data_IF_982650254738
#
_entry.id   IF_982650254738
#
_cell.length_a   1.000
_cell.length_b   1.000
_cell.length_c   1.000
_cell.angle_alpha   90.00
_cell.angle_beta   90.00
_cell.angle_gamma   90.00
#
_symmetry.space_group_name_H-M   'P 1'
#
loop_
_entity.id
_entity.type
_entity.pdbx_description
1 polymer ?
#
# COMPACT_ATOMS: atom_id res chain seq x y z
N UNK A 1 11.54 29.24 1.18
CA UNK A 1 10.33 28.31 0.49
C UNK A 1 10.88 28.30 -0.97
N UNK A 2 11.09 26.96 -1.31
CA UNK A 2 11.16 26.51 -2.78
C UNK A 2 10.26 26.94 -3.33
N UNK A 3 9.86 27.33 -4.55
CA UNK A 3 8.28 27.84 -4.85
C UNK A 3 8.63 26.51 -6.17
N UNK A 4 7.47 25.26 -5.80
CA UNK A 4 7.36 24.61 -6.99
C UNK A 4 6.90 24.87 -8.61
N UNK A 5 6.86 24.99 -9.76
CA UNK A 5 6.64 25.88 -10.76
C UNK A 5 5.72 25.28 -11.23
N UNK A 6 4.88 23.75 -10.50
CA UNK A 6 3.63 22.58 -10.88
C UNK A 6 2.65 22.50 -10.56
N UNK A 7 1.58 22.66 -11.11
CA UNK A 7 0.03 22.58 -10.99
C UNK A 7 -0.37 22.01 -9.96
N UNK A 8 0.71 20.58 -9.92
CA UNK A 8 -0.20 19.56 -9.22
C UNK A 8 1.44 18.67 -8.66
N UNK A 9 0.98 18.60 -7.14
CA UNK A 9 2.11 17.81 -6.03
C UNK A 9 1.82 16.45 -5.99
N UNK A 10 2.41 14.98 -6.19
CA UNK A 10 2.60 14.15 -5.61
C UNK A 10 3.21 14.17 -4.59
N UNK A 11 2.91 13.63 -3.39
CA UNK A 11 3.56 13.15 -1.99
C UNK A 11 3.69 11.68 -1.71
N UNK A 12 4.19 11.24 -1.64
CA UNK A 12 4.12 9.75 -0.94
C UNK A 12 4.31 9.56 0.34
N UNK A 13 3.61 9.46 1.16
CA UNK A 13 3.60 8.51 2.71
C UNK A 13 2.46 7.87 2.94
N UNK A 14 3.26 6.82 3.55
CA UNK A 14 2.18 5.61 4.53
C UNK A 14 1.80 6.57 5.73
N UNK A 15 1.75 7.90 6.28
CA UNK A 15 0.59 8.15 7.35
C UNK A 15 -0.55 8.98 6.58
N UNK A 16 -0.40 9.51 5.27
CA UNK A 16 -1.35 10.52 5.12
C UNK A 16 -3.34 10.23 5.33
N UNK A 17 -2.91 9.22 5.39
CA UNK A 17 -4.58 8.60 5.71
C UNK A 17 -5.09 9.22 7.16
N UNK A 18 -3.77 9.02 8.08
CA UNK A 18 -4.06 9.24 9.49
C UNK A 18 -4.09 11.09 9.78
N UNK A 19 -3.68 11.29 8.57
CA UNK A 19 -3.32 12.87 8.67
C UNK A 19 -4.56 13.73 7.59
N UNK A 20 -5.63 12.80 7.22
CA UNK A 20 -6.48 13.44 6.63
C UNK A 20 -7.58 14.58 6.78
N UNK A 21 -7.91 14.85 7.92
CA UNK A 21 -8.69 15.90 8.56
C UNK A 21 -7.79 17.23 8.33
N UNK A 22 -6.48 17.36 8.93
CA UNK A 22 -5.74 18.19 8.74
C UNK A 22 -5.23 18.52 7.77
N UNK A 23 -4.95 17.61 6.54
CA UNK A 23 -4.58 17.47 5.03
C UNK A 23 -6.13 18.22 4.14
N UNK A 24 -7.17 18.00 4.58
CA UNK A 24 -8.48 18.74 4.03
C UNK A 24 -8.96 20.29 4.48
N UNK A 25 -8.07 20.47 5.91
CA UNK A 25 -8.55 21.99 6.87
C UNK A 25 -7.01 22.45 5.75
N UNK A 26 -5.91 22.38 5.46
CA UNK A 26 -4.93 22.89 4.54
C UNK A 26 -4.98 22.88 3.41
N UNK A 27 -5.05 22.14 2.68
CA UNK A 27 -6.14 21.91 1.23
C UNK A 27 -7.11 21.48 1.11
N UNK A 28 -8.01 21.70 1.09
CA UNK A 28 -9.53 21.26 0.67
C UNK A 28 -9.24 20.30 -0.48
N UNK A 29 -9.23 20.73 -1.32
CA UNK A 29 -8.86 19.77 -3.02
C UNK A 29 -7.48 18.49 -2.95
N UNK A 30 -6.95 18.49 -1.95
CA UNK A 30 -6.17 17.07 -1.89
C UNK A 30 -6.81 16.22 -1.90
N UNK A 31 -6.15 14.86 -2.98
CA UNK A 31 -6.86 13.67 -2.90
C UNK A 31 -5.34 12.84 -2.50
N UNK A 32 -5.79 11.53 -1.97
CA UNK A 32 -5.23 10.60 -0.98
C UNK A 32 -5.71 9.02 -2.79
N UNK A 33 -4.30 8.76 -2.73
CA UNK A 33 -4.32 7.75 -3.47
C UNK A 33 -3.66 6.49 -2.52
N UNK A 34 -4.55 5.64 -2.40
CA UNK A 34 -4.31 4.03 -1.45
C UNK A 34 -3.94 2.98 -2.21
N UNK A 35 -2.93 2.67 -2.70
CA UNK A 35 -2.71 1.26 -3.04
C UNK A 35 -2.54 0.27 -2.17
N UNK A 36 -3.78 -0.73 -2.37
CA UNK A 36 -4.37 -2.01 -1.20
C UNK A 36 -3.73 -2.65 -2.33
N UNK A 37 -3.58 -4.23 -1.36
CA UNK A 37 -3.47 -5.65 -1.19
C UNK A 37 -3.65 -6.35 -0.18
N UNK A 38 -3.96 -7.08 -0.44
CA UNK A 38 -4.44 -8.67 0.43
C UNK A 38 -3.14 -8.64 1.53
N UNK A 39 -3.36 -8.36 2.77
CA UNK A 39 -1.87 -8.12 3.80
C UNK A 39 -1.50 -9.18 4.23
N UNK A 40 -1.95 -10.38 3.85
CA UNK A 40 -1.23 -11.66 3.71
C UNK A 40 0.08 -11.40 2.83
N UNK A 41 -0.13 -11.13 1.68
CA UNK A 41 0.82 -11.20 0.36
C UNK A 41 1.83 -9.77 0.70
N UNK A 42 1.12 -8.67 1.54
CA UNK A 42 2.05 -7.87 2.09
C UNK A 42 3.11 -8.18 3.02
N UNK A 43 2.60 -9.09 3.89
CA UNK A 43 3.14 -10.21 4.97
C UNK A 43 4.55 -10.45 4.31
N UNK A 44 4.05 -11.77 3.86
CA UNK A 44 4.89 -12.36 2.55
C UNK A 44 5.96 -11.81 1.64
N UNK A 45 5.54 -10.64 1.12
CA UNK A 45 6.86 -9.60 0.91
C UNK A 45 8.23 -9.40 1.66
N UNK A 46 7.45 -8.84 2.66
CA UNK A 46 8.27 -7.95 3.87
C UNK A 46 9.15 -9.82 4.41
N UNK A 47 8.43 -10.76 4.82
CA UNK A 47 9.16 -11.81 5.09
C UNK A 47 10.52 -12.29 4.01
N UNK A 48 10.29 -12.25 2.89
CA UNK A 48 11.49 -12.55 1.54
C UNK A 48 12.12 -12.07 1.82
N UNK A 49 11.86 -10.80 1.71
CA UNK A 49 13.35 -9.51 1.91
C UNK A 49 14.07 -9.82 2.99
N UNK A 50 13.40 -9.93 4.33
CA UNK A 50 14.32 -10.64 5.60
C UNK A 50 14.98 -11.47 5.26
N UNK A 51 14.24 -12.46 4.76
CA UNK A 51 15.41 -13.51 4.26
C UNK A 51 16.55 -13.70 3.55
N UNK A 52 15.97 -12.63 2.47
CA UNK A 52 17.06 -12.08 1.79
C UNK A 52 18.38 -11.75 1.96
N UNK A 53 18.24 -10.67 3.61
CA UNK A 53 19.16 -10.19 3.99
C UNK A 53 19.40 -10.72 5.83
N UNK A 54 20.04 -11.78 5.59
CA UNK A 54 20.32 -12.65 7.03
C UNK A 54 21.47 -11.81 7.27
N UNK A 55 22.36 -11.23 7.22
CA UNK A 55 23.14 -9.95 8.13
C UNK A 55 23.02 -9.45 8.32
N UNK A 56 21.54 -8.55 7.93
CA UNK A 56 21.47 -7.07 8.17
C UNK A 56 20.34 -7.09 9.60
N UNK A 57 20.40 -6.29 10.31
CA UNK A 57 20.12 -5.91 11.28
C UNK A 57 18.57 -5.30 11.14
N UNK A 58 17.58 -5.39 10.37
CA UNK A 58 16.70 -4.24 10.35
C UNK A 58 15.97 -3.51 11.73
N UNK A 59 15.75 -2.08 11.57
CA UNK A 59 15.25 -1.11 12.03
C UNK A 59 13.28 -1.73 12.34
N UNK A 60 13.23 -2.69 11.31
CA UNK A 60 11.50 -3.11 11.36
C UNK A 60 11.48 -3.73 12.40
N UNK A 61 12.58 -4.18 13.67
CA UNK A 61 12.62 -4.70 14.57
C UNK A 61 13.44 -4.38 15.69
N UNK A 62 12.84 -4.26 16.96
CA UNK A 62 13.49 -3.40 17.98
C UNK A 62 14.73 -4.61 19.11
N UNK A 63 14.12 -5.79 18.84
CA UNK A 63 14.68 -6.98 19.89
C UNK A 63 15.01 -8.03 19.02
N UNK A 64 15.54 -8.69 19.81
CA UNK A 64 15.85 -10.58 19.35
C UNK A 64 14.66 -11.59 19.31
N UNK A 65 13.61 -10.89 20.43
CA UNK A 65 11.92 -11.33 20.45
C UNK A 65 11.32 -11.09 19.27
N UNK A 66 11.18 -10.04 19.14
CA UNK A 66 10.78 -9.24 17.94
C UNK A 66 11.35 -10.19 16.63
N UNK A 67 12.70 -10.67 16.07
CA UNK A 67 13.51 -11.54 15.24
C UNK A 67 13.13 -12.52 15.51
N UNK A 68 12.96 -13.29 15.81
CA UNK A 68 13.02 -14.75 16.14
C UNK A 68 12.56 -15.24 14.92
N UNK A 69 11.27 -15.57 15.05
CA UNK A 69 10.56 -16.27 14.21
C UNK A 69 9.63 -16.17 13.02
N UNK A 70 9.19 -16.23 12.10
CA UNK A 70 8.13 -15.85 11.05
C UNK A 70 6.96 -15.26 11.62
N UNK A 71 6.56 -15.86 13.06
CA UNK A 71 5.49 -15.40 13.75
C UNK A 71 5.87 -14.50 14.80
N UNK A 72 7.06 -14.12 15.17
CA UNK A 72 7.06 -12.88 15.98
C UNK A 72 7.11 -11.65 15.40
N UNK A 73 7.84 -12.11 13.59
CA UNK A 73 7.94 -11.13 12.84
C UNK A 73 6.87 -10.62 12.39
N UNK A 74 5.67 -11.19 11.91
CA UNK A 74 4.79 -11.00 10.88
C UNK A 74 3.89 -10.39 12.60
N UNK A 75 3.88 -10.71 12.90
CA UNK A 75 2.70 -10.22 14.51
C UNK A 75 3.31 -9.31 14.84
N UNK A 76 4.81 -8.61 15.19
CA UNK A 76 5.53 -7.19 15.31
C UNK A 76 4.40 -6.52 14.23
N UNK A 77 5.14 -7.27 13.23
CA UNK A 77 4.60 -5.61 11.77
C UNK A 77 3.06 -5.42 11.89
N UNK A 78 2.59 -6.40 12.32
CA UNK A 78 0.56 -6.19 12.08
C UNK A 78 0.53 -5.00 13.52
N UNK A 79 0.95 -4.66 14.52
CA UNK A 79 0.79 -3.81 15.62
C UNK A 79 0.47 -2.71 15.46
N UNK A 80 -0.67 -2.15 16.07
CA UNK A 80 -1.15 -0.79 15.30
C UNK A 80 0.15 0.09 15.15
N UNK A 81 1.14 0.40 16.22
CA UNK A 81 2.43 1.19 16.02
C UNK A 81 3.48 0.78 15.20
N UNK A 82 3.16 -0.03 14.17
CA UNK A 82 4.12 -0.71 13.55
C UNK A 82 4.12 -0.87 12.04
N UNK A 83 4.67 -1.35 11.03
CA UNK A 83 4.87 -0.58 10.02
C UNK A 83 3.54 -0.68 9.04
N UNK A 84 2.93 -1.93 9.49
CA UNK A 84 1.93 -2.57 8.52
C UNK A 84 0.28 -2.39 9.59
N UNK A 85 0.87 -2.95 10.44
CA UNK A 85 -0.22 -2.15 11.38
C UNK A 85 -1.02 -0.74 11.49
N UNK A 86 -0.26 -0.05 11.46
CA UNK A 86 0.14 1.55 11.69
C UNK A 86 -0.68 1.94 10.26
N UNK A 87 -0.23 1.58 9.01
CA UNK A 87 -0.91 1.80 7.83
C UNK A 87 -1.96 1.35 7.50
N UNK A 88 -2.12 0.23 7.86
CA UNK A 88 -3.89 -0.29 8.04
C UNK A 88 -4.42 0.79 8.90
N UNK A 89 -4.48 0.37 9.96
CA UNK A 89 -5.34 1.24 10.65
C UNK A 89 -5.53 3.02 10.18
N UNK A 90 -4.44 3.68 10.26
CA UNK A 90 -5.09 4.82 9.24
C UNK A 90 -5.38 4.55 7.86
N UNK A 91 -5.16 3.68 7.18
CA UNK A 91 -5.90 3.71 6.14
C UNK A 91 -7.85 3.62 6.76
N UNK A 92 -7.78 2.80 7.26
CA UNK A 92 -9.29 2.07 7.92
C UNK A 92 -10.20 3.63 8.49
N UNK A 93 -9.32 3.79 9.38
CA UNK A 93 -9.78 5.62 9.68
C UNK A 93 -10.23 6.15 8.61
N UNK A 94 -9.25 6.55 7.75
CA UNK A 94 -9.87 7.64 6.82
C UNK A 94 -10.73 6.91 5.86
N UNK A 95 -11.04 5.42 5.28
CA UNK A 95 -12.06 5.12 4.85
C UNK A 95 -13.17 5.02 5.45
N UNK A 96 -13.49 5.19 6.91
CA UNK A 96 -14.54 5.64 7.20
C UNK A 96 -14.78 6.83 8.03
N UNK A 97 -14.27 7.67 7.54
CA UNK A 97 -13.99 8.94 8.21
C UNK A 97 -14.57 10.08 7.22
N UNK A 98 -14.98 10.92 7.78
CA UNK A 98 -15.94 12.09 6.85
C UNK A 98 -15.42 12.93 5.59
N UNK A 99 -14.18 12.50 5.43
CA UNK A 99 -12.93 12.77 4.31
C UNK A 99 -13.17 11.88 3.31
N UNK A 100 -13.75 10.59 3.22
CA UNK A 100 -13.03 9.42 2.77
C UNK A 100 -13.84 9.57 0.86
N UNK A 101 -14.41 10.60 0.68
CA UNK A 101 -14.70 11.12 -0.51
C UNK A 101 -13.66 11.36 -1.42
N UNK A 102 -12.40 12.07 -0.55
CA UNK A 102 -11.21 12.32 -1.07
C UNK A 102 -9.91 11.35 -1.33
N UNK A 103 -10.64 10.32 -1.01
CA UNK A 103 -9.70 9.03 -1.07
C UNK A 103 -10.17 7.91 -2.28
N UNK A 104 -8.96 7.55 -3.26
CA UNK A 104 -9.19 6.19 -4.39
C UNK A 104 -8.77 4.88 -4.01
N UNK A 105 -8.84 4.17 -3.27
CA UNK A 105 -8.48 2.95 -3.39
C UNK A 105 -7.68 2.11 -4.40
N UNK A 106 -6.72 1.83 -4.70
CA UNK A 106 -6.58 0.83 -6.02
C UNK A 106 -6.24 -0.31 -5.53
N UNK A 107 -6.42 -1.41 -5.85
CA UNK A 107 -5.74 -2.90 -5.65
C UNK A 107 -5.07 -3.20 -6.86
N UNK A 108 -3.65 -3.75 -5.67
CA UNK A 108 -2.96 -3.89 -6.30
C UNK A 108 -3.06 -5.36 -7.97
N UNK A 109 -3.88 -6.24 -7.38
CA UNK A 109 -3.60 -6.99 -8.66
C UNK A 109 -4.53 -6.50 -9.99
N UNK A 110 -5.49 -5.81 -9.59
CA UNK A 110 -6.04 -4.89 -10.59
C UNK A 110 -5.06 -3.88 -11.39
N UNK A 111 -4.73 -3.47 -10.77
CA UNK A 111 -3.46 -2.36 -11.61
C UNK A 111 -2.31 -3.32 -12.08
N UNK A 112 -1.88 -4.23 -11.42
CA UNK A 112 -0.86 -5.08 -12.25
C UNK A 112 -1.37 -6.09 -13.39
N UNK A 113 -2.73 -6.49 -13.21
CA UNK A 113 -3.41 -6.92 -14.79
C UNK A 113 -3.91 -6.25 -15.75
N UNK A 114 -4.28 -4.79 -15.55
CA UNK A 114 -4.83 -3.91 -16.45
C UNK A 114 -4.63 -2.55 -16.25
N UNK A 115 -2.82 -2.13 -16.31
CA UNK A 115 -2.55 -0.73 -15.49
C UNK A 115 -3.36 0.55 -16.47
N UNK A 116 -3.02 0.20 -17.71
CA UNK A 116 -3.71 1.16 -18.51
C UNK A 116 -5.17 1.81 -17.98
N UNK A 117 -5.72 0.54 -17.87
CA UNK A 117 -7.23 1.14 -17.32
C UNK A 117 -7.38 1.45 -16.14
N UNK A 118 -6.60 0.91 -14.62
CA UNK A 118 -6.45 1.65 -13.55
C UNK A 118 -5.87 2.99 -13.72
N UNK A 119 -4.50 3.11 -14.14
CA UNK A 119 -4.38 4.47 -14.59
C UNK A 119 -5.20 5.32 -15.27
N UNK A 120 -6.25 5.44 -16.15
CA UNK A 120 -7.24 5.66 -16.60
C UNK A 120 -7.93 6.53 -15.79
N UNK A 121 -8.28 5.59 -14.90
CA UNK A 121 -9.42 6.07 -13.56
C UNK A 121 -9.05 6.69 -12.57
N UNK A 122 -7.50 6.82 -12.41
CA UNK A 122 -6.75 7.64 -11.38
C UNK A 122 -6.39 9.11 -12.18
N UNK A 123 -6.48 9.48 -13.74
CA UNK A 123 -6.83 10.29 -13.67
C UNK A 123 -8.24 11.26 -14.14
N UNK A 124 -8.99 10.22 -14.50
CA UNK A 124 -10.31 10.63 -14.08
C UNK A 124 -11.06 11.74 -12.40
N UNK A 125 -10.34 10.57 -11.37
CA UNK A 125 -9.83 10.81 -9.96
C UNK A 125 -9.63 11.89 -9.41
N UNK A 126 -8.29 12.27 -10.58
CA UNK A 126 -7.26 13.35 -10.15
C UNK A 126 -7.77 14.34 -10.90
N UNK A 127 -8.37 14.33 -11.68
CA UNK A 127 -8.59 15.39 -12.45
C UNK A 127 -7.72 16.20 -13.59
N UNK A 128 -7.06 15.18 -13.89
CA UNK A 128 -5.70 15.47 -14.69
C UNK A 128 -5.72 15.07 -15.89
N UNK A 129 -5.31 16.01 -17.27
CA UNK A 129 -5.01 15.21 -18.64
C UNK A 129 -4.06 14.00 -18.74
N UNK A 130 -4.50 13.12 -19.79
CA UNK A 130 -3.64 11.77 -19.83
C UNK A 130 -2.70 12.03 -20.22
N UNK A 131 -1.34 11.58 -19.88
CA UNK A 131 -0.17 11.39 -20.29
C UNK A 131 0.06 9.61 -20.71
N UNK A 132 0.85 9.53 -21.92
CA UNK A 132 0.94 8.60 -22.38
C UNK A 132 2.21 7.70 -21.46
N UNK A 133 1.54 6.84 -20.92
CA UNK A 133 2.52 5.93 -20.14
C UNK A 133 3.06 4.62 -20.93
N UNK A 134 4.70 4.49 -20.23
CA UNK A 134 4.96 3.37 -20.58
C UNK A 134 5.04 1.93 -19.12
N UNK A 135 4.10 1.06 -19.56
CA UNK A 135 4.00 -0.12 -18.84
C UNK A 135 5.29 -1.41 -18.51
N UNK A 136 6.00 -1.37 -19.33
CA UNK A 136 6.95 -1.90 -19.75
C UNK A 136 8.37 -1.49 -19.66
N UNK A 137 8.82 -0.98 -19.59
CA UNK A 137 10.06 0.23 -18.97
C UNK A 137 10.06 1.36 -17.87
N UNK A 138 10.12 0.72 -16.61
CA UNK A 138 9.96 1.18 -15.09
C UNK A 138 11.21 1.10 -15.15
N UNK A 139 11.56 2.75 -14.21
CA UNK A 139 13.08 2.76 -13.35
C UNK A 139 12.72 3.74 -12.28
N UNK A 140 12.92 2.61 -11.07
CA UNK A 140 12.97 3.80 -9.64
C UNK A 140 13.49 2.81 -8.77
N UNK A 141 14.50 3.52 -8.00
CA UNK A 141 14.27 2.70 -6.95
C UNK A 141 15.46 3.86 -5.68
N UNK A 142 14.84 3.58 -4.51
CA UNK A 142 15.26 4.37 -3.52
C UNK A 142 16.19 4.07 -2.18
N UNK A 143 17.67 3.42 -2.65
CA UNK A 143 18.74 3.01 -1.58
C UNK A 143 18.49 3.38 -0.52
N UNK A 144 19.21 5.01 -0.43
CA UNK A 144 19.00 5.43 0.54
C UNK A 144 18.00 5.26 2.12
N UNK A 145 16.58 5.22 1.21
CA UNK A 145 15.40 4.94 2.17
C UNK A 145 15.64 3.36 2.71
N UNK A 146 15.56 2.89 2.08
CA UNK A 146 16.04 1.10 1.93
C UNK A 146 16.90 0.95 3.19
N UNK A 147 17.94 1.44 3.25
CA UNK A 147 19.27 1.86 3.93
C UNK A 147 18.91 2.13 5.30
N UNK A 148 17.92 3.17 5.38
CA UNK A 148 17.82 3.91 6.51
C UNK A 148 16.66 2.72 7.65
N UNK A 149 16.22 1.43 7.10
CA UNK A 149 15.61 0.76 7.33
C UNK A 149 16.16 -0.91 7.54
N UNK A 150 17.49 -0.70 6.81
CA UNK A 150 18.23 -1.86 7.17
C UNK A 150 17.33 -3.25 6.41
N UNK A 151 16.82 -2.27 5.00
CA UNK A 151 15.81 -3.33 4.00
C UNK A 151 16.00 -3.06 3.08
N UNK A 152 17.26 -3.59 2.54
CA UNK A 152 17.51 -3.58 0.90
C UNK A 152 17.26 -3.70 -0.44
N UNK A 153 16.45 -3.42 -0.97
CA UNK A 153 15.45 -3.33 -2.48
C UNK A 153 13.99 -3.32 -2.04
N UNK A 154 13.52 -2.93 -0.90
CA UNK A 154 12.28 -2.21 -0.53
C UNK A 154 11.62 -1.56 -1.46
N UNK A 155 12.44 -0.94 -2.04
CA UNK A 155 11.58 0.48 -2.86
C UNK A 155 12.01 0.09 -4.48
N UNK A 156 12.57 -1.05 -4.59
CA UNK A 156 12.90 -1.41 -6.25
C UNK A 156 11.66 -1.53 -6.93
N UNK A 157 11.36 -1.34 -7.86
CA UNK A 157 10.83 -1.90 -8.80
C UNK A 157 10.87 -2.19 -10.04
N UNK A 158 10.06 -3.19 -10.32
CA UNK A 158 9.94 -3.98 -11.57
C UNK A 158 10.26 -3.50 -12.91
N UNK A 159 10.88 -3.63 -13.62
CA UNK A 159 10.48 -3.06 -15.10
C UNK A 159 9.39 -2.99 -15.90
N UNK A 160 8.72 -3.75 -15.90
CA UNK A 160 7.36 -3.78 -16.18
C UNK A 160 6.22 -4.46 -14.84
N UNK A 161 4.81 -3.47 -15.35
CA UNK A 161 3.60 -3.80 -14.55
C UNK A 161 3.52 -4.98 -15.09
N UNK A 162 3.39 -6.23 -14.57
CA UNK A 162 2.88 -7.43 -14.40
C UNK A 162 2.62 -8.09 -12.81
N UNK A 163 1.45 -8.76 -13.04
CA UNK A 163 1.18 -10.11 -11.89
C UNK A 163 2.45 -10.85 -11.73
N UNK A 164 2.45 -10.66 -10.55
CA UNK A 164 3.76 -12.32 -10.54
C UNK A 164 3.01 -13.41 -9.62
N UNK A 165 2.43 -14.56 -10.19
CA UNK A 165 2.77 -15.32 -9.05
C UNK A 165 3.94 -16.05 -8.87
N UNK A 166 3.10 -16.20 -7.25
CA UNK A 166 4.49 -16.98 -6.36
C UNK A 166 3.71 -17.54 -5.35
N UNK A 167 4.42 -18.88 -5.23
CA UNK A 167 3.76 -19.85 -3.88
C UNK A 167 3.90 -18.94 -2.43
N UNK A 168 3.31 -18.75 -1.55
CA UNK A 168 3.77 -18.22 -0.22
C UNK A 168 4.84 -19.10 0.42
N UNK A 169 5.64 -18.21 1.12
CA UNK A 169 6.40 -18.46 2.32
C UNK A 169 6.06 -18.58 3.53
N UNK A 170 4.61 -17.95 3.88
CA UNK A 170 4.10 -17.75 5.34
C UNK A 170 3.63 -18.79 5.33
N UNK A 171 3.50 -19.72 6.56
CA UNK A 171 2.70 -20.85 7.23
C UNK A 171 1.31 -20.29 7.04
N UNK A 172 0.37 -21.53 6.90
CA UNK A 172 -0.72 -20.92 6.26
C UNK A 172 -1.66 -20.57 6.80
N UNK A 173 -1.51 -20.90 8.39
CA UNK A 173 -2.31 -19.70 9.56
C UNK A 173 -2.10 -18.54 9.61
N UNK A 174 -0.59 -17.96 9.31
CA UNK A 174 -0.21 -16.49 9.23
C UNK A 174 -1.09 -16.17 8.06
N UNK A 175 -1.18 -16.93 6.79
CA UNK A 175 -1.15 -16.49 5.50
C UNK A 175 -3.13 -16.12 5.63
N UNK A 176 -3.87 -17.20 6.38
CA UNK A 176 -5.66 -17.24 6.27
C UNK A 176 -5.83 -15.61 7.46
N UNK A 177 -4.64 -16.03 8.80
CA UNK A 177 -5.04 -14.77 9.49
C UNK A 177 -5.29 -13.69 8.67
N UNK A 178 -3.96 -13.14 8.33
CA UNK A 178 -3.89 -11.34 7.53
C UNK A 178 -4.53 -11.64 6.59
N UNK A 179 -4.91 -12.78 5.50
CA UNK A 179 -5.97 -12.50 4.62
C UNK A 179 -7.05 -11.73 4.68
N UNK A 180 -8.14 -11.88 5.83
CA UNK A 180 -8.83 -11.95 6.34
C UNK A 180 -8.96 -9.79 6.63
N UNK A 181 -7.81 -9.08 6.58
CA UNK A 181 -7.61 -7.87 7.24
C UNK A 181 -7.92 -6.87 5.63
N UNK A 182 -8.40 -7.28 4.58
CA UNK A 182 -8.61 -6.58 3.58
C UNK A 182 -10.23 -6.11 3.32
N UNK A 183 -10.39 -4.94 4.29
CA UNK A 183 -11.98 -4.12 4.94
C UNK A 183 -12.44 -3.94 3.81
N UNK A 184 -11.56 -3.13 2.58
CA UNK A 184 -12.52 -3.10 1.50
C UNK A 184 -12.52 -3.72 0.22
N UNK A 185 -12.99 -4.88 0.52
CA UNK A 185 -13.39 -5.99 -0.26
C UNK A 185 -15.35 -5.69 0.40
N UNK A 186 -15.21 -5.45 1.66
CA UNK A 186 -16.74 -5.54 2.54
C UNK A 186 -18.18 -4.94 1.64
N UNK A 187 -17.52 -4.44 1.04
CA UNK A 187 -18.90 -3.52 0.24
C UNK A 187 -19.79 -2.15 1.31
N UNK A 188 -18.67 -1.98 2.60
CA UNK A 188 -19.21 -1.27 3.40
C UNK A 188 -19.85 0.59 2.61
N UNK A 189 -20.83 0.89 2.89
CA UNK A 189 -21.53 2.23 3.24
C UNK A 189 -19.61 2.92 3.19
N UNK A 190 -18.77 3.14 2.67
CA UNK A 190 -18.05 4.11 2.71
C UNK A 190 -18.33 5.24 1.36
N UNK A 191 -17.66 6.28 1.52
CA UNK A 191 -17.58 7.12 0.92
C UNK A 191 -16.64 7.58 -0.24
N UNK A 192 -15.57 6.44 0.34
CA UNK A 192 -14.80 6.10 -0.65
C UNK A 192 -14.75 5.69 -2.13
N UNK A 193 -13.95 6.37 -2.67
CA UNK A 193 -13.62 5.43 -4.09
C UNK A 193 -13.03 4.65 -3.97
N UNK A 194 -13.47 3.06 -4.87
CA UNK A 194 -12.44 2.04 -5.08
C UNK A 194 -12.45 1.47 -6.16
N UNK A 195 -10.84 0.86 -6.39
CA UNK A 195 -11.13 0.38 -8.04
C UNK A 195 -11.30 -1.53 -7.50
N UNK A 196 -11.94 -1.88 -7.11
CA UNK A 196 -12.00 -3.60 -7.12
C UNK A 196 -12.64 -4.21 -7.90
N UNK A 197 -12.65 -5.23 -7.95
CA UNK A 197 -13.18 -6.56 -9.07
C UNK A 197 -14.75 -6.17 -8.20
N UNK A 198 -15.89 -6.20 -9.16
CA UNK A 198 -16.71 -6.35 -8.87
C UNK A 198 -17.09 -7.99 -8.42
N UNK A 199 -17.29 -7.89 -7.28
CA UNK A 199 -17.83 -8.90 -6.51
C UNK A 199 -18.86 -9.39 -6.79
N UNK A 200 -19.59 -10.50 -7.48
CA UNK A 200 -20.82 -11.10 -7.98
C UNK A 200 -21.43 -11.20 -6.11
N UNK A 201 -21.92 -9.78 -5.69
CA UNK A 201 -22.68 -10.12 -4.73
C UNK A 201 -23.83 -11.04 -4.69
N UNK A 202 -23.96 -12.54 -4.09
CA UNK A 202 -24.67 -13.29 -4.11
C UNK A 202 -26.24 -12.85 -3.94
N UNK A 203 -26.47 -12.84 -5.33
CA UNK A 203 -28.00 -12.70 -5.50
C UNK A 203 -28.83 -13.65 -3.78
N UNK A 204 -29.21 -12.88 -2.92
CA UNK A 204 -29.76 -13.22 -1.75
C UNK A 204 -31.32 -12.29 -1.67
#
# INVERSE_FOLDING_TARGET
FQTFPKDVVFDTNRGWCSRLPALMDLFPQSKVIACVRNVAWVMDSIERLYRANPFENTKLFNDDVERNTVYSRVETLAQRNRLVGFAWASLKEAYYGEHAHSILLIDYELLSQAPERVIRLVYDFIEEPWFEHDFNNLAYDAPQFDDALGVSGLHKVKPRVALEQRPTILPPDLFEQYSKLSFWNDGSASAANVIRMKSDAAVN
#
